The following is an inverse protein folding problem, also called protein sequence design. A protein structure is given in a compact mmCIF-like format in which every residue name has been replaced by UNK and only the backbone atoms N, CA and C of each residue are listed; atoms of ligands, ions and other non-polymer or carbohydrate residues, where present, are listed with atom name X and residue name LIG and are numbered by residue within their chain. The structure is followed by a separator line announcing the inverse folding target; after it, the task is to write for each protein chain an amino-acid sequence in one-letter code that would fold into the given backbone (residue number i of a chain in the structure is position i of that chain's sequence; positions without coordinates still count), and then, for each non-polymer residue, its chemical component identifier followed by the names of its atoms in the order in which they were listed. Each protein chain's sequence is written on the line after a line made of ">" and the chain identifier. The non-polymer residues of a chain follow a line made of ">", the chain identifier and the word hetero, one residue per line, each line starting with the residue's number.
data_IF_886210477996
#
_entry.id   IF_886210477996
#
_cell.length_a   1.000
_cell.length_b   1.000
_cell.length_c   1.000
_cell.angle_alpha   90.00
_cell.angle_beta   90.00
_cell.angle_gamma   90.00
#
_symmetry.space_group_name_H-M   'P 1'
#
loop_
_entity.id
_entity.type
_entity.pdbx_description
1 polymer ?
#
# COMPACT_ATOMS: atom_id res chain seq x y z
N UNK A 1 1.86 28.74 -15.84
CA UNK A 1 0.66 27.74 -15.57
C UNK A 1 1.05 26.25 -15.45
N UNK A 2 0.03 26.23 -14.24
CA UNK A 2 0.10 25.13 -13.47
C UNK A 2 -0.72 23.82 -14.04
N UNK A 3 0.64 22.59 -13.49
CA UNK A 3 0.19 21.24 -13.82
C UNK A 3 -0.85 20.51 -12.40
N UNK A 4 -1.85 20.28 -13.29
CA UNK A 4 -2.71 19.51 -12.41
C UNK A 4 -2.42 17.75 -12.39
N UNK A 5 -2.06 17.69 -10.77
CA UNK A 5 -1.56 15.81 -10.68
C UNK A 5 -3.29 15.32 -10.79
N UNK A 6 -3.03 14.26 -11.10
CA UNK A 6 -4.51 13.62 -11.12
C UNK A 6 -4.42 12.80 -10.08
N UNK A 7 -5.37 11.89 -9.42
CA UNK A 7 -5.49 11.46 -8.35
C UNK A 7 -6.13 9.59 -8.82
N UNK A 8 -5.33 8.81 -8.63
CA UNK A 8 -6.13 7.93 -8.78
C UNK A 8 -5.90 6.53 -7.88
N UNK A 9 -6.64 5.77 -7.73
CA UNK A 9 -6.37 4.24 -6.83
C UNK A 9 -5.30 3.38 -7.48
N UNK A 10 -4.30 3.17 -6.84
CA UNK A 10 -3.14 1.92 -7.04
C UNK A 10 -3.48 1.15 -5.96
N UNK A 11 -3.31 -0.44 -6.63
CA UNK A 11 -3.32 -1.27 -5.31
C UNK A 11 -1.47 -1.51 -5.51
N UNK A 12 -1.31 -1.94 -3.94
CA UNK A 12 -0.14 -2.68 -3.73
C UNK A 12 0.24 -3.69 -2.97
N UNK A 13 1.09 -4.41 -2.98
CA UNK A 13 1.15 -5.56 -2.58
C UNK A 13 2.34 -5.53 -1.59
N UNK A 14 2.21 -5.96 0.22
CA UNK A 14 3.30 -5.90 0.93
C UNK A 14 2.88 -7.29 1.44
N UNK A 15 4.09 -7.81 1.42
CA UNK A 15 4.37 -9.19 1.93
C UNK A 15 5.55 -8.93 2.86
N UNK A 16 5.38 -9.52 4.17
CA UNK A 16 6.06 -9.87 4.86
C UNK A 16 6.44 -11.51 6.07
N UNK A 17 7.41 -11.70 6.12
CA UNK A 17 6.90 -12.96 6.75
C UNK A 17 5.75 -13.90 5.63
N UNK A 18 5.32 -14.62 6.87
CA UNK A 18 4.11 -15.48 5.91
C UNK A 18 2.94 -14.51 5.60
N UNK A 19 2.77 -13.35 6.04
CA UNK A 19 1.88 -12.91 5.22
C UNK A 19 1.81 -11.22 3.94
N UNK A 20 0.66 -11.32 3.04
CA UNK A 20 0.81 -10.85 2.31
C UNK A 20 -0.80 -10.38 2.04
N UNK A 21 -0.39 -8.62 1.97
CA UNK A 21 -1.97 -7.91 1.97
C UNK A 21 -1.61 -7.27 0.94
N UNK A 22 -3.00 -7.25 0.25
CA UNK A 22 -3.34 -6.26 -1.13
C UNK A 22 -4.25 -4.77 -0.35
N UNK A 23 -3.79 -3.64 -0.77
CA UNK A 23 -4.20 -2.89 -0.20
C UNK A 23 -4.40 -1.53 -1.32
N UNK A 24 -5.43 -0.68 -1.37
CA UNK A 24 -5.52 0.45 -2.36
C UNK A 24 -5.27 1.68 -1.74
N UNK A 25 -4.42 2.44 -2.57
CA UNK A 25 -3.77 3.74 -1.37
C UNK A 25 -4.06 4.77 -2.71
N UNK A 26 -4.43 6.06 -2.90
CA UNK A 26 -4.38 7.19 -3.47
C UNK A 26 -3.11 7.45 -3.98
N UNK A 27 -3.23 7.34 -5.18
CA UNK A 27 -1.43 8.10 -5.84
C UNK A 27 -1.76 9.19 -6.90
N UNK A 28 -0.73 10.24 -7.20
CA UNK A 28 -1.36 11.35 -7.67
C UNK A 28 -0.36 11.42 -8.85
N UNK A 29 -0.66 11.34 -9.90
CA UNK A 29 0.16 11.62 -11.30
C UNK A 29 0.17 12.84 -11.95
N UNK A 30 1.14 12.98 -12.39
CA UNK A 30 1.30 14.53 -13.31
C UNK A 30 1.25 14.21 -14.64
N UNK A 31 1.01 15.05 -15.59
CA UNK A 31 1.64 14.54 -17.07
C UNK A 31 2.60 14.18 -17.43
N UNK A 32 3.59 15.31 -16.69
CA UNK A 32 4.72 14.88 -17.18
C UNK A 32 5.90 13.74 -16.77
N UNK A 33 5.42 13.00 -15.91
CA UNK A 33 6.15 12.60 -15.09
C UNK A 33 5.31 10.53 -15.07
N UNK A 34 6.03 9.52 -15.43
CA UNK A 34 5.50 8.63 -15.32
C UNK A 34 5.22 7.63 -14.08
N UNK A 35 5.82 8.25 -12.37
CA UNK A 35 5.76 8.02 -11.36
C UNK A 35 4.33 8.05 -11.02
N UNK A 36 3.97 7.86 -9.83
CA UNK A 36 3.29 7.68 -8.90
C UNK A 36 3.94 8.43 -7.91
N UNK A 37 3.10 9.57 -7.24
CA UNK A 37 3.56 10.18 -6.21
C UNK A 37 2.87 9.83 -4.98
N UNK A 38 3.05 9.33 -3.81
CA UNK A 38 2.23 9.25 -2.49
C UNK A 38 2.13 10.07 -1.75
N UNK A 39 1.32 10.62 -1.01
CA UNK A 39 1.28 11.65 0.38
C UNK A 39 2.23 10.91 1.36
N UNK A 40 2.89 11.60 2.28
CA UNK A 40 3.81 11.26 2.93
C UNK A 40 2.91 10.44 4.20
N UNK A 41 1.14 10.69 4.21
CA UNK A 41 0.59 10.37 5.21
C UNK A 41 0.53 8.94 4.51
N UNK A 42 0.34 8.85 3.14
CA UNK A 42 0.06 7.26 2.33
C UNK A 42 1.65 6.34 2.56
N UNK A 43 2.92 6.95 2.57
CA UNK A 43 3.67 6.06 2.97
C UNK A 43 3.78 5.69 4.46
N UNK A 44 3.50 6.58 5.50
CA UNK A 44 3.43 6.15 6.88
C UNK A 44 2.35 4.62 7.14
N UNK A 45 1.31 5.31 6.37
CA UNK A 45 0.64 4.15 6.64
C UNK A 45 1.17 2.75 5.71
N UNK A 46 1.47 2.47 4.86
CA UNK A 46 2.52 1.67 4.19
C UNK A 46 3.41 1.29 5.19
N UNK A 47 4.39 1.91 5.68
CA UNK A 47 5.44 1.78 6.74
C UNK A 47 4.59 0.77 8.29
N UNK A 48 3.69 1.32 8.02
CA UNK A 48 2.58 0.60 9.48
C UNK A 48 2.34 -0.69 9.39
N UNK A 49 2.24 -0.82 7.97
CA UNK A 49 1.37 -1.84 7.21
C UNK A 49 2.51 -2.85 7.43
N UNK A 50 3.52 -2.70 7.02
CA UNK A 50 4.52 -3.78 6.74
C UNK A 50 5.39 -3.82 8.13
N UNK A 51 5.26 -3.29 8.97
CA UNK A 51 5.12 -3.43 10.56
C UNK A 51 4.61 -4.10 11.34
N UNK A 52 3.00 -4.17 10.85
CA UNK A 52 2.42 -5.34 11.47
C UNK A 52 2.19 -6.46 11.05
N UNK A 53 2.73 -6.43 9.44
CA UNK A 53 2.40 -7.84 8.72
C UNK A 53 3.77 -8.71 9.47
N UNK A 54 4.65 -7.84 9.95
CA UNK A 54 6.09 -8.78 10.17
C UNK A 54 5.70 -9.31 11.65
N UNK A 55 4.61 -8.32 12.41
CA UNK A 55 4.15 -9.05 13.85
C UNK A 55 3.12 -9.86 13.67
N UNK A 56 2.45 -10.27 12.81
CA UNK A 56 1.58 -11.14 12.52
C UNK A 56 0.13 -10.83 13.12
N UNK A 57 0.37 -9.37 12.99
CA UNK A 57 -1.31 -9.12 13.01
C UNK A 57 -2.72 -8.81 12.43
N UNK A 58 -2.61 -10.00 12.01
CA UNK A 58 -3.65 -10.20 10.60
C UNK A 58 -4.95 -9.59 11.07
N UNK A 59 -5.12 -8.95 12.34
CA UNK A 59 -6.67 -8.31 12.92
C UNK A 59 -6.11 -6.86 11.99
N UNK A 60 -5.03 -6.02 12.11
CA UNK A 60 -5.53 -4.96 11.69
C UNK A 60 -5.07 -4.95 9.74
N UNK A 61 -4.33 -5.67 9.73
CA UNK A 61 -4.66 -6.38 8.48
C UNK A 61 -5.36 -6.23 7.32
N UNK A 62 -6.25 -7.36 8.25
CA UNK A 62 -8.02 -7.24 7.69
C UNK A 62 -8.32 -5.84 7.52
N UNK A 63 -8.51 -5.18 8.31
CA UNK A 63 -8.81 -3.79 8.65
C UNK A 63 -8.04 -3.03 7.13
N UNK A 64 -7.18 -3.59 6.77
CA UNK A 64 -6.67 -2.26 5.33
C UNK A 64 -6.66 -2.82 4.16
N UNK A 65 -6.82 -4.51 3.68
CA UNK A 65 -6.35 -4.77 3.34
C UNK A 65 -7.35 -6.13 2.87
N UNK A 66 -7.05 -7.18 1.72
CA UNK A 66 -6.60 -8.37 1.45
C UNK A 66 -5.83 -8.81 1.70
N UNK A 67 -6.23 -9.98 2.96
CA UNK A 67 -4.65 -10.72 3.76
C UNK A 67 -4.82 -11.96 3.18
N UNK A 68 -3.71 -12.32 2.27
CA UNK A 68 -3.62 -13.82 2.13
C UNK A 68 -2.37 -14.20 3.05
N UNK A 69 -2.91 -15.69 3.77
CA UNK A 69 -1.23 -16.47 3.87
C UNK A 69 -0.47 -17.01 3.38
N UNK A 70 0.55 -17.52 3.06
CA UNK A 70 1.53 -17.63 2.55
C UNK A 70 1.68 -18.69 2.91
N UNK A 71 0.89 -20.44 2.55
CA UNK A 71 1.88 -21.86 2.83
C UNK A 71 2.45 -22.61 2.03
N UNK A 72 3.47 -23.45 2.56
CA UNK A 72 4.45 -23.96 2.19
C UNK A 72 3.65 -25.12 1.67
N UNK A 73 4.09 -25.25 0.23
CA UNK A 73 3.49 -26.42 -0.38
C UNK A 73 4.42 -27.56 -0.42
#
# INVERSE_FOLDING_TARGET
>A
MSQEGTVHKIKRVIQRGRYAVAVEVDATFYPEDDEAYLSAETCKLLDEIRRRAEAGDVAYLQKVGKVFELVDA
#
